data_IF_638414920476
#
_entry.id   IF_638414920476
#
_cell.length_a   1.000
_cell.length_b   1.000
_cell.length_c   1.000
_cell.angle_alpha   90.00
_cell.angle_beta   90.00
_cell.angle_gamma   90.00
#
_symmetry.space_group_name_H-M   'P 1'
#
loop_
_entity.id
_entity.type
_entity.pdbx_description
1 polymer ?
#
# COMPACT_ATOMS: atom_id res chain seq x y z
N UNK A 1 -14.43 49.12 -8.70
CA UNK A 1 -15.01 48.17 -7.48
C UNK A 1 -16.08 48.92 -7.25
N UNK A 2 -16.86 49.97 -7.47
CA UNK A 2 -18.28 50.56 -6.62
C UNK A 2 -19.70 49.78 -7.74
N UNK A 3 -19.72 49.14 -8.04
CA UNK A 3 -21.04 48.79 -9.01
C UNK A 3 -21.56 47.07 -8.78
N UNK A 4 -21.14 46.79 -7.62
CA UNK A 4 -22.69 45.53 -7.07
C UNK A 4 -23.19 46.01 -6.04
N UNK A 5 -24.02 46.14 -6.00
CA UNK A 5 -25.17 45.92 -4.54
C UNK A 5 -25.06 44.66 -3.76
N UNK A 6 -24.40 44.52 -3.51
CA UNK A 6 -23.96 43.07 -2.92
C UNK A 6 -23.15 43.03 -1.18
N UNK A 7 -24.08 42.02 -0.66
CA UNK A 7 -23.87 42.45 0.68
C UNK A 7 -22.31 41.55 0.96
N UNK A 8 -21.63 42.63 1.66
CA UNK A 8 -19.95 41.90 1.56
C UNK A 8 -19.91 42.08 3.25
N UNK A 9 -18.80 40.66 3.26
CA UNK A 9 -17.94 40.23 4.45
C UNK A 9 -16.52 40.23 4.01
N UNK A 10 -15.60 40.74 5.51
CA UNK A 10 -14.20 40.51 5.01
C UNK A 10 -13.86 39.72 6.68
N UNK A 11 -12.97 38.92 6.22
CA UNK A 11 -12.57 37.89 7.21
C UNK A 11 -10.50 38.47 6.83
N UNK A 12 -9.81 38.06 7.92
CA UNK A 12 -8.69 38.22 7.97
C UNK A 12 -8.34 37.26 7.21
N UNK A 13 -8.83 36.19 7.53
CA UNK A 13 -8.08 34.58 7.10
C UNK A 13 -9.19 33.59 7.00
N UNK A 14 -8.77 32.17 6.44
CA UNK A 14 -9.62 31.36 6.52
C UNK A 14 -10.36 30.51 7.90
N UNK A 15 -9.78 30.57 9.05
CA UNK A 15 -10.11 30.16 9.88
C UNK A 15 -11.33 30.92 10.71
N UNK A 16 -10.95 32.43 10.88
CA UNK A 16 -11.86 33.03 10.93
C UNK A 16 -13.02 32.98 10.20
N UNK A 17 -12.93 33.38 8.85
CA UNK A 17 -14.24 32.73 8.11
C UNK A 17 -14.89 31.47 8.92
N UNK A 18 -14.27 30.02 8.68
CA UNK A 18 -15.11 28.90 9.50
C UNK A 18 -15.40 29.25 10.74
N UNK A 19 -14.49 30.15 11.82
CA UNK A 19 -15.15 30.45 13.13
C UNK A 19 -16.55 31.42 13.20
N UNK A 20 -16.56 32.45 12.23
CA UNK A 20 -18.30 32.75 12.20
C UNK A 20 -18.79 31.89 11.27
N UNK A 21 -18.82 31.47 10.48
CA UNK A 21 -19.71 30.30 9.58
C UNK A 21 -20.39 29.33 11.48
N UNK A 22 -19.14 28.75 11.99
CA UNK A 22 -19.63 27.72 13.02
C UNK A 22 -20.68 28.38 14.12
N UNK A 23 -20.26 29.83 14.46
CA UNK A 23 -21.38 30.45 15.69
C UNK A 23 -22.92 31.06 14.95
N UNK A 24 -22.91 30.88 13.77
CA UNK A 24 -24.00 31.31 12.59
C UNK A 24 -24.08 32.58 12.75
N UNK A 25 -23.30 33.38 12.60
CA UNK A 25 -22.77 34.74 11.96
C UNK A 25 -23.07 34.98 10.51
N UNK A 26 -22.27 33.77 9.50
CA UNK A 26 -22.65 33.82 8.44
C UNK A 26 -23.29 32.41 8.11
N UNK A 27 -24.55 32.30 7.74
CA UNK A 27 -25.86 31.95 7.42
C UNK A 27 -25.61 31.16 5.68
N UNK A 28 -25.28 30.18 5.58
CA UNK A 28 -24.92 30.05 3.96
C UNK A 28 -26.23 28.47 3.66
N UNK A 29 -27.57 29.03 3.39
CA UNK A 29 -27.92 27.57 3.82
C UNK A 29 -29.18 27.79 2.22
N UNK A 30 -29.00 26.81 1.50
CA UNK A 30 -30.04 26.52 0.00
C UNK A 30 -29.30 27.22 -1.18
N UNK A 31 -28.08 27.70 -0.57
CA UNK A 31 -27.26 28.68 -2.09
C UNK A 31 -26.15 28.15 -2.58
N UNK A 32 -25.86 28.27 -3.95
CA UNK A 32 -24.63 27.50 -4.73
C UNK A 32 -23.81 28.37 -4.06
N UNK A 33 -22.57 28.18 -3.71
CA UNK A 33 -21.24 28.60 -3.11
C UNK A 33 -20.23 28.48 -4.22
N UNK A 34 -19.48 29.41 -4.61
CA UNK A 34 -18.77 29.98 -5.48
C UNK A 34 -17.24 29.93 -4.40
N UNK A 35 -16.09 28.82 -4.39
CA UNK A 35 -14.92 29.46 -3.15
C UNK A 35 -13.81 28.96 -4.56
N UNK A 36 -13.36 30.36 -4.68
CA UNK A 36 -12.13 30.69 -5.24
C UNK A 36 -10.92 31.46 -4.67
N UNK A 37 -9.82 30.72 -5.15
CA UNK A 37 -8.52 32.15 -4.49
C UNK A 37 -7.75 30.81 -4.63
N UNK A 38 -6.30 31.32 -3.95
CA UNK A 38 -4.87 30.98 -4.10
C UNK A 38 -4.91 29.74 -3.19
N UNK A 39 -4.15 28.66 -3.77
CA UNK A 39 -3.87 27.39 -2.47
C UNK A 39 -3.06 27.90 -1.14
N UNK A 40 -2.66 29.03 -0.54
CA UNK A 40 -2.31 29.55 0.08
C UNK A 40 -3.22 29.98 1.36
N UNK A 41 -4.79 30.09 0.92
CA UNK A 41 -5.47 30.61 1.63
C UNK A 41 -6.06 29.02 2.48
N UNK A 42 -6.01 27.86 2.04
CA UNK A 42 -6.33 26.78 2.55
C UNK A 42 -7.78 26.76 2.48
N UNK A 43 -8.76 26.77 1.29
CA UNK A 43 -10.05 26.41 0.88
C UNK A 43 -10.35 25.63 1.07
N UNK A 44 -9.50 24.17 1.51
CA UNK A 44 -9.99 23.09 1.44
C UNK A 44 -10.78 22.69 3.11
N UNK A 45 -10.41 23.31 4.07
CA UNK A 45 -10.84 23.77 5.08
C UNK A 45 -11.98 24.35 5.21
N UNK A 46 -12.62 25.39 4.75
CA UNK A 46 -13.67 26.01 4.72
C UNK A 46 -15.12 25.10 3.33
N UNK A 47 -14.60 24.17 2.57
CA UNK A 47 -15.23 23.33 1.95
C UNK A 47 -15.70 22.54 2.69
N UNK A 48 -15.02 21.74 3.51
CA UNK A 48 -14.91 20.96 4.32
C UNK A 48 -16.03 21.35 6.10
N UNK A 49 -16.02 22.50 5.99
CA UNK A 49 -17.13 23.50 7.07
C UNK A 49 -18.15 23.35 6.58
N UNK A 50 -18.37 23.49 5.31
CA UNK A 50 -19.70 23.66 4.47
C UNK A 50 -20.21 22.91 4.12
N UNK A 51 -19.90 21.43 4.19
CA UNK A 51 -20.22 20.19 3.67
C UNK A 51 -21.61 20.14 4.37
N UNK A 52 -22.39 20.11 3.59
CA UNK A 52 -23.75 19.74 4.85
C UNK A 52 -23.83 18.49 4.48
N UNK A 53 -22.74 17.05 5.85
CA UNK A 53 -23.09 15.83 6.10
C UNK A 53 -24.60 15.53 6.52
N UNK A 54 -25.33 15.37 5.26
CA UNK A 54 -26.77 14.77 5.05
C UNK A 54 -26.64 13.04 5.64
N UNK A 55 -25.58 12.62 5.26
CA UNK A 55 -25.08 11.06 5.84
C UNK A 55 -23.87 10.81 5.81
N UNK A 56 -23.70 10.26 7.15
CA UNK A 56 -22.32 10.17 7.60
C UNK A 56 -22.50 8.36 7.48
N UNK A 57 -21.69 8.45 6.05
CA UNK A 57 -21.09 6.59 6.25
C UNK A 57 -19.99 6.50 6.94
N UNK A 58 -20.07 5.91 8.29
CA UNK A 58 -18.81 5.83 8.97
C UNK A 58 -18.29 4.18 8.32
N UNK A 59 -17.17 3.81 8.00
CA UNK A 59 -16.41 2.58 8.04
C UNK A 59 -15.50 2.20 9.39
N UNK A 60 -16.28 1.84 9.93
CA UNK A 60 -15.85 1.13 11.81
C UNK A 60 -14.87 -0.38 11.31
N UNK A 61 -13.57 -0.46 11.63
CA UNK A 61 -12.83 -1.21 11.46
C UNK A 61 -12.49 -1.69 13.28
N UNK A 62 -13.18 -3.00 13.52
CA UNK A 62 -12.64 -3.52 14.44
C UNK A 62 -11.29 -4.54 14.70
N UNK A 63 -10.22 -4.05 14.92
CA UNK A 63 -8.98 -4.53 14.89
C UNK A 63 -8.99 -5.53 15.72
N UNK A 64 -9.70 -5.80 16.74
CA UNK A 64 -9.78 -7.07 17.89
C UNK A 64 -10.46 -8.24 17.12
N UNK A 65 -11.01 -8.06 15.96
CA UNK A 65 -11.60 -9.24 14.76
C UNK A 65 -10.84 -9.48 13.85
N UNK A 66 -10.17 -8.30 13.59
CA UNK A 66 -8.91 -8.78 12.76
C UNK A 66 -7.96 -9.78 13.20
N UNK A 67 -7.26 -9.52 14.26
CA UNK A 67 -6.73 -10.07 15.15
C UNK A 67 -7.18 -11.23 15.79
N UNK A 68 -8.04 -11.89 15.77
CA UNK A 68 -8.71 -12.90 16.45
C UNK A 68 -8.43 -14.04 14.70
N UNK A 69 -9.54 -13.21 13.47
CA UNK A 69 -9.37 -13.95 12.02
C UNK A 69 -7.97 -14.42 11.83
N UNK A 70 -6.50 -13.37 12.27
CA UNK A 70 -5.17 -13.51 12.05
C UNK A 70 -5.13 -14.86 13.21
N UNK A 71 -5.17 -14.68 14.45
CA UNK A 71 -4.62 -15.87 15.11
C UNK A 71 -5.78 -17.18 14.67
N UNK A 72 -6.46 -17.46 14.32
CA UNK A 72 -8.01 -18.63 13.61
C UNK A 72 -6.39 -19.71 12.85
N UNK A 73 -6.54 -18.54 11.71
CA UNK A 73 -5.06 -19.26 10.60
C UNK A 73 -4.11 -19.50 11.43
N UNK A 74 -3.15 -18.88 12.01
CA UNK A 74 -2.26 -18.88 12.67
C UNK A 74 -2.16 -20.38 13.17
N UNK A 75 -3.45 -20.47 13.92
CA UNK A 75 -3.41 -21.76 14.66
C UNK A 75 -3.86 -23.10 13.66
N UNK A 76 -3.84 -23.30 12.74
CA UNK A 76 -3.94 -23.81 11.43
C UNK A 76 -2.74 -23.84 10.75
N UNK A 77 -1.14 -23.16 10.82
CA UNK A 77 -0.42 -23.50 10.49
C UNK A 77 0.58 -24.01 11.49
N UNK A 78 1.93 -24.86 10.66
CA UNK A 78 2.86 -25.42 11.68
C UNK A 78 3.17 -24.31 12.03
N UNK A 79 4.07 -24.25 13.47
CA UNK A 79 4.98 -23.18 13.80
C UNK A 79 6.05 -23.09 13.33
N UNK A 80 6.43 -23.21 12.49
CA UNK A 80 7.52 -22.71 11.37
C UNK A 80 7.13 -21.97 10.17
N UNK A 81 5.78 -22.09 10.11
CA UNK A 81 5.18 -21.90 8.50
C UNK A 81 5.50 -20.13 9.25
N UNK A 82 5.61 -19.61 8.05
CA UNK A 82 5.72 -17.42 8.49
C UNK A 82 4.53 -16.90 7.84
N UNK A 83 4.23 -15.75 8.01
CA UNK A 83 2.74 -15.43 7.76
C UNK A 83 3.41 -14.11 6.94
N UNK A 84 2.73 -13.98 5.74
CA UNK A 84 2.36 -12.64 4.57
C UNK A 84 1.25 -11.48 4.88
N UNK A 85 1.37 -10.65 5.33
CA UNK A 85 -0.27 -9.89 5.55
C UNK A 85 -0.35 -8.95 4.46
N UNK A 86 -1.25 -9.10 3.23
CA UNK A 86 -1.34 -7.82 2.83
C UNK A 86 -2.27 -6.69 3.25
N UNK A 87 -1.57 -5.63 2.88
CA UNK A 87 -1.54 -4.33 3.60
C UNK A 87 -1.87 -3.04 2.46
N UNK A 88 -1.95 -3.70 0.91
CA UNK A 88 -2.23 -2.46 0.00
C UNK A 88 -3.46 -2.04 -0.55
N UNK A 89 -3.32 -1.01 -1.12
CA UNK A 89 -4.58 0.05 -0.88
C UNK A 89 -4.82 0.74 0.22
N UNK A 90 -4.04 1.00 1.12
CA UNK A 90 -4.54 1.40 1.99
C UNK A 90 -5.28 0.65 2.79
N UNK A 91 -4.53 -0.78 3.14
CA UNK A 91 -5.11 -1.85 3.56
C UNK A 91 -6.60 -2.29 3.12
N UNK A 92 -6.75 -2.08 2.06
CA UNK A 92 -8.12 -2.43 1.27
C UNK A 92 -8.92 -1.03 1.60
N UNK A 93 -8.64 0.26 1.85
CA UNK A 93 -9.54 1.03 2.48
C UNK A 93 -9.78 1.29 4.10
N UNK A 94 -9.19 0.29 4.25
CA UNK A 94 -9.74 0.51 5.99
C UNK A 94 -8.65 1.42 6.67
N UNK A 95 -7.62 1.60 6.30
CA UNK A 95 -6.32 2.32 7.01
C UNK A 95 -4.75 1.69 6.90
N UNK A 96 -3.98 2.10 6.44
CA UNK A 96 -2.46 1.26 6.31
C UNK A 96 -1.80 1.33 7.64
N UNK A 97 -1.73 2.45 8.01
CA UNK A 97 -0.71 2.19 9.53
C UNK A 97 -1.13 1.72 10.08
N UNK A 98 -2.48 1.70 10.91
CA UNK A 98 -3.18 1.27 11.71
C UNK A 98 -3.01 -0.31 11.73
N UNK A 99 -3.13 -0.90 10.58
CA UNK A 99 -3.35 -1.82 10.20
C UNK A 99 -2.05 -2.68 10.15
N UNK A 100 -1.57 -1.82 9.99
CA UNK A 100 0.13 -3.08 9.59
C UNK A 100 0.78 -2.23 10.78
N UNK A 101 0.70 -1.47 11.93
CA UNK A 101 0.92 -1.17 13.38
C UNK A 101 0.38 -2.75 13.85
N UNK A 102 -0.81 -2.87 13.97
CA UNK A 102 -1.54 -4.01 15.21
C UNK A 102 -0.65 -5.19 14.72
N UNK A 103 -0.66 -5.17 12.73
CA UNK A 103 -0.22 -6.47 12.18
C UNK A 103 1.05 -6.76 12.74
N UNK A 104 1.91 -5.53 12.86
CA UNK A 104 3.49 -5.67 13.65
C UNK A 104 3.73 -6.10 15.09
N UNK A 105 2.50 -5.68 15.60
CA UNK A 105 2.56 -5.51 17.31
C UNK A 105 2.01 -7.29 17.60
N UNK A 106 1.23 -8.08 16.72
CA UNK A 106 1.08 -9.33 16.58
C UNK A 106 1.96 -10.30 15.85
N UNK A 107 3.50 -10.08 15.51
CA UNK A 107 4.28 -10.77 15.23
C UNK A 107 4.06 -11.23 13.68
N UNK A 108 3.26 -10.67 12.87
CA UNK A 108 3.42 -11.08 11.23
C UNK A 108 4.86 -11.15 11.07
N UNK A 109 5.36 -12.32 10.18
CA UNK A 109 6.87 -12.24 9.47
C UNK A 109 6.70 -11.28 8.61
N UNK A 110 6.01 -10.66 7.74
CA UNK A 110 5.92 -9.95 6.78
C UNK A 110 4.79 -9.24 6.48
N UNK A 111 4.75 -8.34 5.77
CA UNK A 111 3.78 -6.88 5.31
C UNK A 111 3.61 -7.42 3.42
N UNK A 112 2.96 -6.75 2.75
CA UNK A 112 2.93 -6.85 2.02
C UNK A 112 2.04 -5.99 0.90
N UNK A 113 2.80 -4.81 -0.01
CA UNK A 113 2.23 -3.44 -0.59
C UNK A 113 2.14 -3.87 -1.80
N UNK A 114 1.43 -2.95 -2.26
CA UNK A 114 1.43 -3.12 -4.63
C UNK A 114 2.66 -2.52 -4.71
N UNK A 115 2.81 -1.47 -4.11
CA UNK A 115 4.15 -0.39 -4.62
C UNK A 115 5.37 0.30 -3.53
N UNK A 116 5.96 1.07 -4.06
CA UNK A 116 7.53 1.02 -3.27
C UNK A 116 6.43 2.47 -2.18
N UNK A 117 5.85 3.05 -3.11
CA UNK A 117 4.89 4.31 -2.05
C UNK A 117 4.63 3.94 -0.99
N UNK A 118 3.88 3.23 -1.01
CA UNK A 118 2.82 2.54 0.06
C UNK A 118 4.17 1.81 1.20
N UNK A 119 4.85 1.23 0.79
CA UNK A 119 6.02 0.25 1.46
C UNK A 119 6.68 1.86 2.21
N UNK A 120 7.26 2.96 1.09
CA UNK A 120 8.50 3.78 2.15
C UNK A 120 7.20 4.93 3.08
N UNK A 121 6.00 5.06 2.62
CA UNK A 121 4.67 5.46 3.56
C UNK A 121 4.54 4.92 4.97
N UNK A 122 4.62 3.47 5.05
CA UNK A 122 4.67 2.55 5.96
C UNK A 122 5.94 2.90 6.85
N UNK A 123 7.25 3.27 6.16
CA UNK A 123 8.67 2.82 6.87
C UNK A 123 8.62 4.20 7.45
N UNK A 124 7.89 5.15 6.98
CA UNK A 124 8.24 6.84 7.45
C UNK A 124 7.47 7.16 9.31
N UNK A 125 6.06 6.22 9.20
CA UNK A 125 5.27 6.42 9.87
C UNK A 125 5.84 5.26 11.49
N UNK A 126 6.61 4.21 11.09
CA UNK A 126 7.76 3.80 12.14
C UNK A 126 7.54 2.10 11.81
N UNK A 127 7.29 1.62 10.85
CA UNK A 127 7.02 0.15 10.90
C UNK A 127 8.19 -0.30 10.23
N UNK A 128 8.60 -1.01 11.16
CA UNK A 128 10.12 -2.14 11.12
C UNK A 128 9.71 -3.66 10.53
N UNK A 129 8.53 -4.18 10.77
CA UNK A 129 8.69 -5.25 9.49
C UNK A 129 9.09 -5.86 8.51
N UNK A 130 9.47 -6.51 7.89
CA UNK A 130 9.82 -6.63 6.77
C UNK A 130 8.82 -6.57 5.58
N UNK A 131 8.97 -5.70 4.13
CA UNK A 131 8.03 -5.40 3.47
C UNK A 131 8.15 -5.97 2.07
N UNK A 132 7.21 -6.50 1.13
CA UNK A 132 7.52 -7.03 0.46
C UNK A 132 6.70 -6.24 -0.99
N UNK A 133 6.83 -5.52 -1.87
CA UNK A 133 6.97 -4.80 -3.01
C UNK A 133 6.33 -5.68 -3.61
N UNK A 134 4.80 -6.04 -4.09
CA UNK A 134 4.45 -7.06 -4.82
C UNK A 134 4.39 -6.46 -6.52
N UNK A 135 4.55 -5.23 -6.80
CA UNK A 135 4.79 -4.57 -8.10
C UNK A 135 5.49 -3.41 -7.88
N UNK A 136 6.83 -4.00 -8.07
CA UNK A 136 7.82 -3.23 -7.74
C UNK A 136 7.97 -2.41 -9.73
N UNK A 137 8.51 -0.88 -9.35
CA UNK A 137 8.82 0.04 -10.80
C UNK A 137 10.05 0.17 -10.84
N UNK A 138 10.63 -0.18 -12.15
CA UNK A 138 12.00 0.00 -12.26
C UNK A 138 12.52 1.30 -11.56
N UNK A 139 11.79 1.96 -11.88
CA UNK A 139 12.23 3.76 -11.15
C UNK A 139 11.89 4.07 -9.54
N UNK A 140 11.73 3.24 -9.07
CA UNK A 140 11.75 3.15 -7.74
C UNK A 140 12.72 2.22 -7.21
N UNK A 141 13.31 1.61 -7.90
CA UNK A 141 14.53 0.39 -7.12
C UNK A 141 15.26 1.53 -6.13
N UNK A 142 15.72 2.95 -6.51
CA UNK A 142 16.37 3.34 -5.32
C UNK A 142 15.34 3.71 -4.01
N UNK A 143 14.46 3.76 -3.90
CA UNK A 143 13.75 3.90 -3.01
C UNK A 143 13.45 2.81 -1.98
N UNK A 144 13.22 1.57 -2.46
CA UNK A 144 13.22 0.18 -2.41
C UNK A 144 14.58 -0.38 -1.43
N UNK A 145 15.82 0.29 -2.04
CA UNK A 145 17.04 0.12 -1.23
C UNK A 145 17.14 1.09 -0.14
N UNK A 146 16.84 2.18 -0.16
CA UNK A 146 16.39 3.13 0.97
C UNK A 146 15.71 2.36 2.05
N UNK A 147 14.87 1.99 1.66
CA UNK A 147 13.73 1.91 2.88
C UNK A 147 13.64 0.66 3.41
N UNK A 148 14.94 -0.23 2.53
CA UNK A 148 14.70 -2.04 2.58
C UNK A 148 13.56 -2.68 2.63
N UNK A 149 13.03 -2.36 1.04
CA UNK A 149 11.83 -2.70 0.93
C UNK A 149 11.96 -4.16 0.07
N UNK A 150 11.57 -5.25 -0.01
CA UNK A 150 11.78 -6.46 -0.63
C UNK A 150 10.85 -6.98 -1.78
N UNK A 151 11.42 -6.54 -3.71
CA UNK A 151 11.05 -6.67 -4.00
C UNK A 151 10.41 -8.34 -4.43
N UNK A 152 9.15 -8.09 -5.27
CA UNK A 152 8.81 -9.57 -6.05
C UNK A 152 9.15 -9.30 -7.39
N UNK A 153 10.09 -10.55 -7.50
CA UNK A 153 10.81 -10.41 -8.87
C UNK A 153 9.56 -11.57 -9.86
N UNK A 154 9.60 -11.32 -11.05
CA UNK A 154 8.80 -12.24 -11.94
C UNK A 154 8.81 -12.19 -13.23
N UNK A 155 10.00 -11.53 -13.67
CA UNK A 155 10.37 -11.89 -15.06
C UNK A 155 12.16 -11.27 -15.13
N UNK A 156 12.89 -11.86 -16.07
CA UNK A 156 14.24 -11.59 -16.29
C UNK A 156 14.39 -10.02 -16.38
N UNK A 157 13.63 -9.25 -17.34
CA UNK A 157 13.86 -8.20 -17.25
C UNK A 157 13.62 -7.16 -15.95
N UNK A 158 12.78 -7.45 -15.55
CA UNK A 158 13.04 -7.08 -13.74
C UNK A 158 14.24 -7.14 -13.05
N UNK A 159 14.68 -8.54 -13.06
CA UNK A 159 15.83 -9.16 -12.40
C UNK A 159 16.84 -8.30 -13.24
N UNK A 160 17.35 -8.74 -14.32
CA UNK A 160 18.25 -7.63 -14.69
C UNK A 160 18.78 -6.37 -14.47
N UNK A 161 17.51 -5.58 -14.46
CA UNK A 161 17.41 -3.94 -14.11
C UNK A 161 17.47 -3.86 -12.83
N UNK A 162 17.24 -4.69 -11.80
CA UNK A 162 17.28 -4.59 -10.48
C UNK A 162 19.02 -4.83 -10.25
N UNK A 163 19.18 -6.00 -10.53
CA UNK A 163 20.65 -6.50 -10.60
C UNK A 163 21.53 -5.19 -10.94
N UNK A 164 21.39 -5.24 -12.09
CA UNK A 164 22.39 -3.57 -12.67
C UNK A 164 22.07 -2.18 -11.35
N UNK A 165 21.52 -2.00 -11.01
CA UNK A 165 20.70 -1.29 -10.34
C UNK A 165 21.52 -1.09 -8.78
N UNK A 166 21.28 -2.63 -8.00
CA UNK A 166 22.04 -2.80 -7.01
C UNK A 166 23.26 -2.86 -7.09
N UNK A 167 23.79 -3.56 -8.29
CA UNK A 167 25.87 -3.42 -8.81
C UNK A 167 26.27 -1.76 -8.55
N UNK A 168 25.24 -0.85 -9.12
CA UNK A 168 25.71 -0.09 -9.59
C UNK A 168 25.69 0.89 -8.05
N UNK A 169 25.17 0.74 -6.76
CA UNK A 169 24.67 1.21 -5.83
C UNK A 169 25.70 0.92 -4.91
N UNK A 170 26.91 -0.42 -5.04
CA UNK A 170 27.24 -1.02 -4.32
C UNK A 170 26.83 -2.05 -3.39
N UNK A 171 25.64 -2.80 -3.61
CA UNK A 171 24.56 -3.51 -3.13
C UNK A 171 24.56 -4.72 -3.35
N UNK A 172 24.86 -5.91 -2.28
CA UNK A 172 25.06 -7.16 -1.92
C UNK A 172 23.78 -7.84 -1.36
N UNK A 173 23.91 -8.63 -1.81
CA UNK A 173 22.67 -10.00 -1.08
C UNK A 173 21.08 -8.81 -0.54
N UNK A 174 20.76 -8.51 -1.82
CA UNK A 174 19.32 -7.43 -1.38
C UNK A 174 18.44 -8.61 -1.36
N UNK A 175 17.30 -8.67 -0.12
CA UNK A 175 16.49 -9.53 -0.37
C UNK A 175 15.30 -9.38 -1.62
N UNK A 176 15.22 -11.23 -2.17
CA UNK A 176 13.63 -10.66 -3.34
C UNK A 176 13.20 -11.71 -3.17
N UNK A 177 11.61 -11.60 -3.73
CA UNK A 177 10.98 -12.57 -3.58
C UNK A 177 10.43 -13.22 -4.61
N UNK A 178 11.01 -14.68 -4.83
CA UNK A 178 10.93 -14.87 -6.58
C UNK A 178 9.13 -15.63 -6.78
N UNK A 179 8.77 -14.98 -7.80
CA UNK A 179 7.71 -15.60 -8.25
C UNK A 179 7.26 -16.41 -9.46
N UNK A 180 6.84 -17.39 -9.29
CA UNK A 180 6.47 -18.63 -10.23
C UNK A 180 4.82 -18.18 -10.61
N UNK A 181 4.80 -18.72 -12.23
CA UNK A 181 3.40 -19.01 -12.79
C UNK A 181 3.17 -20.23 -12.45
N UNK A 182 2.24 -20.48 -11.99
CA UNK A 182 1.58 -21.85 -11.78
C UNK A 182 -0.14 -22.02 -12.21
N UNK A 183 -0.23 -21.36 -13.35
CA UNK A 183 -1.83 -21.41 -13.90
C UNK A 183 -2.17 -19.76 -13.79
N UNK A 184 -2.08 -19.33 -13.24
CA UNK A 184 -3.28 -17.35 -12.89
C UNK A 184 -2.51 -17.09 -14.60
N UNK A 185 -1.58 -16.99 -15.14
CA UNK A 185 -0.73 -16.35 -16.61
C UNK A 185 -0.82 -14.73 -16.31
N UNK A 186 -0.59 -14.34 -15.13
CA UNK A 186 -0.66 -12.74 -15.19
C UNK A 186 0.77 -12.17 -14.81
N UNK A 187 1.56 -12.64 -13.87
CA UNK A 187 3.32 -12.52 -13.45
C UNK A 187 3.46 -13.56 -12.88
N UNK A 188 4.69 -13.79 -13.05
CA UNK A 188 5.14 -14.85 -12.84
C UNK A 188 6.46 -15.74 -13.94
N UNK A 189 7.69 -16.39 -13.28
CA UNK A 189 8.51 -17.31 -14.27
C UNK A 189 7.60 -18.15 -14.42
N UNK A 190 8.04 -18.81 -15.65
CA UNK A 190 7.22 -20.22 -16.25
C UNK A 190 8.27 -21.31 -15.76
N UNK A 191 7.94 -22.76 -15.73
CA UNK A 191 8.58 -23.68 -15.35
C UNK A 191 9.68 -24.41 -16.29
N UNK A 192 9.78 -23.78 -18.23
CA UNK A 192 10.89 -23.61 -19.09
C UNK A 192 11.89 -22.77 -18.37
N UNK A 193 11.66 -21.77 -17.52
CA UNK A 193 12.48 -20.27 -17.37
C UNK A 193 13.44 -20.91 -16.12
N UNK A 194 13.23 -21.97 -15.23
CA UNK A 194 13.99 -22.31 -13.95
C UNK A 194 15.27 -22.53 -14.20
N UNK A 195 15.54 -23.68 -15.27
CA UNK A 195 17.53 -23.80 -15.34
C UNK A 195 17.88 -22.16 -15.72
N UNK A 196 17.66 -21.54 -16.76
CA UNK A 196 17.86 -20.13 -16.79
C UNK A 196 17.93 -18.87 -15.48
N UNK A 197 17.25 -19.06 -14.82
CA UNK A 197 16.97 -18.04 -13.58
C UNK A 197 17.46 -18.57 -12.18
N UNK A 198 18.09 -20.09 -12.37
CA UNK A 198 18.70 -20.74 -11.31
C UNK A 198 20.33 -20.30 -11.45
N UNK A 199 20.59 -20.45 -13.00
CA UNK A 199 21.91 -20.09 -12.98
C UNK A 199 22.42 -18.36 -12.83
N UNK A 200 21.53 -17.73 -13.73
CA UNK A 200 21.59 -16.26 -13.28
C UNK A 200 21.34 -15.56 -11.91
N UNK A 201 20.73 -16.20 -11.06
CA UNK A 201 20.56 -16.08 -9.90
C UNK A 201 22.00 -16.63 -9.53
N UNK A 202 22.90 -17.37 -9.55
CA UNK A 202 24.01 -18.16 -9.28
C UNK A 202 25.18 -17.17 -9.51
N UNK A 203 24.91 -16.43 -10.99
CA UNK A 203 25.77 -15.80 -11.80
C UNK A 203 26.40 -14.52 -11.18
N UNK A 204 25.45 -14.13 -10.13
CA UNK A 204 25.54 -12.87 -9.18
C UNK A 204 25.70 -12.79 -7.82
N UNK A 205 26.08 -11.61 -6.65
CA UNK A 205 25.69 -11.79 -5.36
C UNK A 205 25.09 -9.94 -5.39
N UNK A 206 24.66 -9.37 -5.97
CA UNK A 206 23.81 -8.26 -6.00
C UNK A 206 22.56 -8.81 -5.08
N UNK A 207 21.54 -9.39 -5.43
CA UNK A 207 20.58 -10.22 -4.95
C UNK A 207 20.38 -11.18 -4.41
N UNK A 208 19.34 -11.68 -3.12
CA UNK A 208 19.61 -13.19 -2.86
C UNK A 208 18.07 -13.47 -3.05
N UNK A 209 17.59 -14.32 -3.19
CA UNK A 209 16.21 -15.25 -3.10
C UNK A 209 15.84 -15.41 -1.49
N UNK A 210 14.76 -15.07 -1.16
CA UNK A 210 14.22 -14.98 0.22
C UNK A 210 12.75 -16.13 0.54
N UNK A 211 12.36 -15.90 -0.75
CA UNK A 211 11.30 -17.05 -0.85
C UNK A 211 11.20 -17.27 -2.40
N UNK A 212 10.59 -18.14 -3.05
CA UNK A 212 9.34 -18.55 -3.81
C UNK A 212 8.75 -18.84 -3.58
N UNK A 213 7.66 -18.20 -4.26
CA UNK A 213 6.05 -18.15 -4.20
C UNK A 213 5.14 -18.35 -5.49
N UNK A 214 3.64 -18.11 -5.25
CA UNK A 214 2.86 -18.29 -6.40
C UNK A 214 1.63 -17.89 -6.26
N UNK A 215 0.63 -17.56 -6.87
CA UNK A 215 -0.88 -17.19 -6.74
C UNK A 215 -1.63 -18.58 -7.48
N UNK A 216 -2.78 -18.95 -6.37
CA UNK A 216 -3.33 -20.04 -6.88
C UNK A 216 -4.78 -19.20 -7.35
N UNK A 217 -4.48 -20.21 -8.38
CA UNK A 217 -6.07 -19.88 -9.51
C UNK A 217 -7.51 -20.43 -8.77
N UNK A 218 -8.68 -19.52 -8.43
CA UNK A 218 -9.68 -20.07 -7.95
C UNK A 218 -9.60 -21.00 -6.43
N UNK A 219 -8.87 -20.32 -5.68
CA UNK A 219 -8.68 -20.25 -4.55
C UNK A 219 -9.97 -20.55 -3.38
N UNK A 220 -10.91 -20.29 -4.09
CA UNK A 220 -12.37 -20.28 -3.64
C UNK A 220 -13.31 -21.62 -4.18
N UNK A 221 -12.63 -21.82 -5.08
CA UNK A 221 -13.56 -22.74 -5.66
C UNK A 221 -12.61 -24.78 -5.81
N UNK A 222 -13.87 -24.92 -5.71
CA UNK A 222 -13.22 -26.82 -4.87
C UNK A 222 -12.91 -27.22 -5.93
N UNK A 223 -12.89 -27.30 -7.46
CA UNK A 223 -12.83 -27.67 -8.81
C UNK A 223 -11.62 -27.40 -8.57
N UNK A 224 -10.72 -26.44 -8.25
CA UNK A 224 -9.10 -26.21 -8.65
C UNK A 224 -8.58 -27.44 -7.50
N UNK A 225 -8.99 -27.51 -6.43
CA UNK A 225 -8.17 -28.34 -5.41
C UNK A 225 -7.37 -29.55 -5.85
N UNK A 226 -7.39 -29.93 -6.57
CA UNK A 226 -6.33 -31.14 -7.56
C UNK A 226 -5.84 -30.50 -7.93
N UNK A 227 -5.74 -29.08 -8.77
CA UNK A 227 -4.15 -28.91 -9.13
C UNK A 227 -3.69 -27.95 -7.98
N UNK A 228 -4.17 -27.68 -6.91
CA UNK A 228 -3.01 -27.06 -5.71
C UNK A 228 -2.35 -27.62 -5.69
N UNK A 229 -3.12 -29.32 -5.05
CA UNK A 229 -2.20 -30.50 -4.71
C UNK A 229 -1.07 -30.96 -5.12
N UNK A 230 -1.11 -31.15 -6.64
CA UNK A 230 -0.31 -31.41 -7.24
C UNK A 230 0.52 -30.59 -8.22
N UNK A 231 0.78 -29.72 -7.51
CA UNK A 231 1.98 -28.28 -8.00
C UNK A 231 2.60 -27.76 -6.83
#
# INVERSE_FOLDING_TARGET
AARFSIEKAFYPDTATLIEAIGRGELRLENEIILIKGARKFGFDALTEALEKKVHETILEVNLGAMIANLNHYRGKLKPETKMVCMVKASAYGAGSYEIARTLQEHHVDYLAVAVADEGSDLRKAGITASIIIMNPEMTAFKTMFDYKLEPEVYSFHLLDALIKEAEKEGITNFPIHVKLDTGMHRLGFAPEDMPRLIERLKGQNAVIPRSVFSHFVGSDAQQFDALRVNR
#
